data_IF_829564528696
#
_entry.id   IF_829564528696
#
_cell.length_a   1.000
_cell.length_b   1.000
_cell.length_c   1.000
_cell.angle_alpha   90.00
_cell.angle_beta   90.00
_cell.angle_gamma   90.00
#
_symmetry.space_group_name_H-M   'P 1'
#
loop_
_entity.id
_entity.type
_entity.pdbx_description
1 polymer ?
#
# COMPACT_ATOMS: atom_id res chain seq x y z
N UNK A 1 -18.30 9.17 16.81
CA UNK A 1 -16.98 9.92 17.71
C UNK A 1 -16.36 8.36 17.09
N UNK A 2 -16.74 7.29 17.98
CA UNK A 2 -16.03 6.04 18.18
C UNK A 2 -16.43 5.08 16.64
N UNK A 3 -17.03 5.75 16.00
CA UNK A 3 -17.32 4.98 14.72
C UNK A 3 -16.27 5.32 13.67
N UNK A 4 -15.73 6.64 13.67
CA UNK A 4 -15.10 7.24 12.73
C UNK A 4 -13.12 6.80 13.69
N UNK A 5 -13.05 6.82 14.83
CA UNK A 5 -11.88 5.86 15.26
C UNK A 5 -11.97 4.67 14.91
N UNK A 6 -12.53 3.58 14.70
CA UNK A 6 -12.42 2.25 14.35
C UNK A 6 -12.38 2.18 12.70
N UNK A 7 -13.00 3.60 11.94
CA UNK A 7 -13.05 3.40 10.63
C UNK A 7 -11.17 3.59 10.25
N UNK A 8 -10.73 4.54 11.10
CA UNK A 8 -9.40 5.23 10.79
C UNK A 8 -8.73 4.17 11.36
N UNK A 9 -8.50 3.39 12.11
CA UNK A 9 -7.61 2.41 12.99
C UNK A 9 -7.85 0.97 11.70
N UNK A 10 -9.16 0.63 11.12
CA UNK A 10 -9.04 0.00 9.43
C UNK A 10 -8.43 0.25 8.80
N UNK A 11 -8.21 1.44 8.14
CA UNK A 11 -7.60 2.14 6.88
C UNK A 11 -5.86 2.04 7.47
N UNK A 12 -5.62 1.83 8.46
CA UNK A 12 -4.12 2.26 8.90
C UNK A 12 -3.73 0.89 8.98
N UNK A 13 -4.73 -0.07 9.74
CA UNK A 13 -4.56 -1.84 9.36
C UNK A 13 -3.99 -2.16 7.96
N UNK A 14 -4.94 -1.55 7.16
CA UNK A 14 -4.88 -2.04 5.64
C UNK A 14 -3.35 -1.46 5.51
N UNK A 15 -3.34 -0.30 5.20
CA UNK A 15 -1.82 0.55 4.62
C UNK A 15 -0.57 -0.29 4.75
N UNK A 16 -0.73 -0.88 6.56
CA UNK A 16 0.13 -1.50 7.34
C UNK A 16 0.02 -3.06 7.14
N UNK A 17 -0.64 -3.16 6.29
CA UNK A 17 -0.48 -4.85 6.20
C UNK A 17 -0.27 -4.61 4.47
N UNK A 18 0.13 -4.17 3.90
CA UNK A 18 0.66 -3.77 2.62
C UNK A 18 1.81 -3.40 2.41
N UNK A 19 2.00 -2.55 3.85
CA UNK A 19 4.03 -2.15 3.47
C UNK A 19 4.30 -3.48 4.10
N UNK A 20 3.94 -4.37 4.84
CA UNK A 20 4.34 -5.69 5.42
C UNK A 20 4.54 -6.12 3.78
N UNK A 21 3.83 -6.73 3.53
CA UNK A 21 3.49 -7.75 2.17
C UNK A 21 4.76 -7.09 1.08
N UNK A 22 4.91 -5.69 0.89
CA UNK A 22 5.55 -5.57 -0.04
C UNK A 22 7.15 -4.96 -0.05
N UNK A 23 7.04 -5.50 1.38
CA UNK A 23 8.87 -4.70 1.76
C UNK A 23 10.04 -5.16 1.56
N UNK A 24 9.61 -6.60 1.62
CA UNK A 24 10.52 -7.76 1.36
C UNK A 24 9.74 -9.16 0.94
N UNK A 25 11.02 -9.88 0.59
CA UNK A 25 10.68 -11.29 1.02
C UNK A 25 9.80 -12.43 1.75
N UNK A 26 8.52 -12.46 1.49
CA UNK A 26 7.91 -13.23 3.25
C UNK A 26 8.88 -14.46 3.52
N UNK A 27 9.20 -14.33 4.90
CA UNK A 27 9.42 -15.86 5.49
C UNK A 27 8.84 -16.38 5.92
N UNK A 28 8.70 -17.66 5.58
CA UNK A 28 7.44 -19.13 6.35
C UNK A 28 6.62 -18.83 7.25
N UNK A 29 7.00 -18.30 7.40
CA UNK A 29 6.30 -17.85 9.05
C UNK A 29 5.32 -16.67 8.32
N UNK A 30 5.94 -14.99 7.99
CA UNK A 30 4.98 -14.70 7.56
C UNK A 30 3.64 -15.03 6.32
N UNK A 31 4.30 -15.57 5.53
CA UNK A 31 3.40 -16.43 4.54
C UNK A 31 2.54 -17.25 5.27
N UNK A 32 2.52 -18.45 6.20
CA UNK A 32 1.14 -19.17 6.83
C UNK A 32 0.72 -18.14 7.49
N UNK A 33 1.37 -16.71 8.07
CA UNK A 33 0.56 -16.08 8.87
C UNK A 33 -0.44 -15.04 8.01
N UNK A 34 -0.35 -15.07 6.97
CA UNK A 34 -1.78 -14.73 5.78
C UNK A 34 -2.89 -15.25 5.86
N UNK A 35 -2.76 -16.33 6.65
CA UNK A 35 -3.53 -17.13 6.52
C UNK A 35 -4.32 -17.23 8.18
N UNK A 36 -3.91 -16.47 9.11
CA UNK A 36 -4.83 -16.64 10.47
C UNK A 36 -5.84 -15.98 10.83
N UNK A 37 -6.55 -15.86 11.38
CA UNK A 37 -8.20 -15.01 11.54
C UNK A 37 -7.55 -13.58 11.51
N UNK A 38 -6.88 -13.07 11.80
CA UNK A 38 -6.72 -11.35 11.97
C UNK A 38 -6.79 -11.31 10.22
N UNK A 39 -5.61 -11.87 9.32
CA UNK A 39 -5.51 -11.33 7.81
C UNK A 39 -7.12 -12.19 7.29
N UNK A 40 -7.48 -13.22 8.04
CA UNK A 40 -8.91 -13.08 6.95
C UNK A 40 -9.91 -12.39 7.78
N UNK A 41 -9.96 -12.41 8.11
CA UNK A 41 -10.94 -11.26 8.84
C UNK A 41 -10.88 -9.67 7.96
N UNK A 42 -9.50 -9.45 8.40
CA UNK A 42 -9.23 -8.15 6.81
C UNK A 42 -9.17 -8.24 6.08
N UNK A 43 -9.66 -9.49 5.20
CA UNK A 43 -9.89 -9.81 4.10
C UNK A 43 -11.33 -9.83 3.52
N UNK A 44 -11.94 -10.19 4.34
CA UNK A 44 -13.70 -10.22 4.31
C UNK A 44 -14.06 -9.21 4.54
N UNK A 45 -13.57 -7.85 5.65
CA UNK A 45 -13.82 -7.07 5.63
C UNK A 45 -13.47 -6.10 4.43
N UNK A 46 -12.63 -6.36 3.66
CA UNK A 46 -12.58 -5.37 2.06
C UNK A 46 -13.59 -5.99 1.84
N UNK A 47 -14.70 -6.92 1.29
CA UNK A 47 -15.33 -7.80 0.72
C UNK A 47 -16.64 -7.45 0.75
N UNK A 48 -17.26 -6.43 1.82
CA UNK A 48 -18.63 -5.75 2.31
C UNK A 48 -18.05 -4.12 1.38
N UNK A 49 -16.98 -4.32 0.59
CA UNK A 49 -17.07 -3.06 -0.40
C UNK A 49 -17.27 -3.71 -1.60
N UNK A 50 -18.55 -3.20 -2.48
CA UNK A 50 -18.34 -3.62 -3.66
C UNK A 50 -17.44 -4.08 -4.70
N UNK A 51 -16.64 -2.56 -4.43
CA UNK A 51 -15.34 -2.37 -5.41
C UNK A 51 -14.51 -2.82 -5.51
N UNK A 52 -14.10 -3.58 -4.20
CA UNK A 52 -13.19 -4.25 -3.60
C UNK A 52 -13.67 -5.90 -3.38
N UNK A 53 -14.40 -6.40 -3.79
CA UNK A 53 -14.99 -7.67 -3.80
C UNK A 53 -13.98 -8.25 -4.63
N UNK A 54 -14.14 -7.98 -6.08
CA UNK A 54 -13.63 -8.94 -7.40
C UNK A 54 -11.62 -8.81 -6.83
N UNK A 55 -11.36 -7.63 -6.78
CA UNK A 55 -10.01 -7.34 -6.41
C UNK A 55 -9.45 -8.26 -5.01
N UNK A 56 -10.02 -8.14 -4.19
CA UNK A 56 -10.01 -9.37 -3.06
C UNK A 56 -10.15 -10.72 -2.95
N UNK A 57 -11.13 -11.17 -3.92
CA UNK A 57 -11.10 -12.68 -4.35
C UNK A 57 -10.13 -12.64 -5.27
N UNK A 58 -9.72 -12.10 -6.36
CA UNK A 58 -8.19 -12.35 -7.31
C UNK A 58 -6.93 -12.55 -6.08
N UNK A 59 -7.15 -11.39 -5.66
CA UNK A 59 -5.73 -11.92 -4.12
C UNK A 59 -5.80 -12.67 -3.07
N UNK A 60 -7.09 -12.99 -2.92
CA UNK A 60 -7.21 -14.73 -2.14
C UNK A 60 -7.03 -15.82 -2.80
N UNK A 61 -7.59 -15.81 -4.09
CA UNK A 61 -6.99 -17.19 -5.25
C UNK A 61 -5.61 -17.54 -5.59
N UNK A 62 -4.92 -16.06 -5.66
CA UNK A 62 -3.30 -16.38 -5.51
C UNK A 62 -2.91 -16.53 -4.89
N UNK A 63 -2.89 -16.11 -3.56
CA UNK A 63 -2.64 -16.59 -1.63
C UNK A 63 -3.01 -18.07 -1.92
N UNK A 64 -4.42 -18.36 -2.16
CA UNK A 64 -4.39 -20.18 -2.06
C UNK A 64 -3.56 -21.05 -3.00
N UNK A 65 -3.40 -19.97 -4.10
CA UNK A 65 -2.45 -20.68 -4.95
C UNK A 65 -1.12 -21.36 -4.71
N UNK A 66 -0.44 -19.95 -4.07
CA UNK A 66 0.73 -19.81 -3.79
C UNK A 66 1.01 -20.55 -2.67
N UNK A 67 0.18 -20.94 -1.66
CA UNK A 67 0.45 -21.73 -0.09
C UNK A 67 0.57 -23.36 -0.87
N UNK A 68 -0.20 -23.92 -2.06
CA UNK A 68 -0.09 -25.30 -2.40
C UNK A 68 0.88 -25.31 -3.31
N UNK A 69 1.94 -24.32 -3.42
CA UNK A 69 3.10 -24.71 -4.01
C UNK A 69 3.77 -25.44 -2.76
N UNK A 70 4.58 -26.32 -3.63
CA UNK A 70 5.90 -27.94 -2.98
C UNK A 70 6.87 -27.10 -2.08
N UNK A 71 7.61 -25.85 -2.92
CA UNK A 71 8.74 -24.85 -2.25
C UNK A 71 7.96 -23.66 -1.52
N UNK A 72 6.62 -23.49 -1.37
CA UNK A 72 5.72 -22.10 -1.37
C UNK A 72 6.94 -20.93 -1.00
N UNK A 73 7.66 -21.00 -0.12
CA UNK A 73 7.89 -19.63 0.16
C UNK A 73 9.42 -19.41 -0.29
N UNK A 74 10.65 -20.49 -1.01
CA UNK A 74 11.21 -20.16 -2.13
C UNK A 74 10.61 -19.75 -3.25
N UNK A 75 9.57 -20.43 -3.92
CA UNK A 75 9.03 -19.96 -4.59
C UNK A 75 8.47 -18.57 -5.18
N UNK A 76 7.72 -17.99 -4.10
CA UNK A 76 7.10 -16.99 -4.03
C UNK A 76 8.36 -15.55 -3.41
N UNK A 77 9.75 -15.97 -2.88
CA UNK A 77 10.65 -15.17 -2.68
C UNK A 77 11.53 -15.05 -3.84
N UNK A 78 11.42 -16.09 -5.12
CA UNK A 78 12.15 -15.98 -6.17
C UNK A 78 11.07 -15.06 -6.94
N UNK A 79 9.59 -15.36 -7.04
CA UNK A 79 8.65 -14.29 -7.80
C UNK A 79 8.78 -12.88 -7.14
N UNK A 80 9.02 -12.45 -6.14
CA UNK A 80 9.68 -11.31 -5.65
C UNK A 80 11.18 -10.97 -5.78
N UNK A 81 11.96 -11.50 -6.03
CA UNK A 81 13.04 -11.03 -6.03
C UNK A 81 13.26 -11.01 -7.71
N UNK A 82 12.45 -11.48 -8.68
CA UNK A 82 12.44 -11.50 -10.34
C UNK A 82 11.71 -10.40 -10.23
N UNK A 83 10.29 -9.88 -9.74
CA UNK A 83 9.65 -8.94 -9.79
C UNK A 83 10.44 -7.44 -9.25
N UNK A 84 11.05 -7.68 -8.45
CA UNK A 84 10.90 -5.98 -7.45
C UNK A 84 12.75 -5.62 -7.58
N UNK A 85 13.65 -6.80 -7.72
CA UNK A 85 14.92 -6.89 -7.23
C UNK A 85 15.66 -6.90 -8.10
N UNK A 86 15.52 -6.67 -9.42
CA UNK A 86 15.95 -7.02 -11.06
C UNK A 86 15.53 -5.42 -11.50
N UNK A 87 16.80 -4.99 -11.81
CA UNK A 87 16.39 -3.69 -12.93
C UNK A 87 15.62 -3.63 -13.97
N UNK A 88 14.84 -2.56 -14.64
CA UNK A 88 14.36 -2.36 -15.51
C UNK A 88 15.41 -2.80 -16.67
N UNK A 89 14.62 -3.46 -17.61
CA UNK A 89 13.39 -3.50 -17.94
C UNK A 89 12.66 -5.07 -17.81
N UNK A 90 13.31 -5.99 -16.74
CA UNK A 90 12.81 -7.40 -16.31
C UNK A 90 12.19 -6.79 -15.08
N UNK A 91 12.62 -6.38 -14.24
CA UNK A 91 11.93 -6.27 -12.58
C UNK A 91 11.08 -4.80 -13.01
N UNK A 92 9.96 -4.65 -11.73
CA UNK A 92 9.63 -3.25 -11.55
C UNK A 92 10.02 -2.81 -10.68
N UNK A 93 10.35 -1.43 -10.72
CA UNK A 93 10.71 -1.17 -9.55
C UNK A 93 10.23 -0.70 -8.18
N UNK A 94 9.99 -1.04 -6.61
CA UNK A 94 9.18 -0.32 -5.81
C UNK A 94 9.13 1.24 -5.19
N UNK A 95 10.29 2.04 -6.10
CA UNK A 95 10.25 3.09 -5.98
C UNK A 95 9.71 4.47 -6.43
N UNK A 96 8.87 5.14 -6.15
CA UNK A 96 8.44 6.47 -6.23
C UNK A 96 9.15 7.10 -7.10
N UNK A 97 10.53 7.28 -7.28
CA UNK A 97 11.51 8.24 -8.06
C UNK A 97 11.99 7.65 -9.48
N UNK A 98 11.44 6.45 -9.91
CA UNK A 98 12.02 5.71 -10.70
C UNK A 98 11.04 5.91 -11.46
N UNK A 99 9.64 6.52 -11.57
CA UNK A 99 8.47 6.53 -12.45
C UNK A 99 8.46 8.08 -13.02
N UNK A 100 7.70 8.41 -14.32
CA UNK A 100 7.59 9.61 -14.89
C UNK A 100 7.55 10.77 -13.76
N UNK A 101 7.67 12.16 -14.30
CA UNK A 101 7.39 13.05 -13.61
C UNK A 101 7.85 13.02 -11.87
N UNK A 102 8.22 12.09 -11.63
CA UNK A 102 9.45 12.01 -10.36
C UNK A 102 10.81 12.12 -10.12
N UNK A 103 11.68 12.05 -9.07
CA UNK A 103 13.21 11.71 -9.24
C UNK A 103 13.16 11.46 -7.83
N UNK A 104 14.52 10.31 -7.99
CA UNK A 104 14.81 9.61 -6.50
C UNK A 104 15.06 10.55 -4.96
N UNK A 105 15.56 11.98 -5.86
CA UNK A 105 16.39 12.88 -4.89
C UNK A 105 15.48 13.75 -4.27
N UNK A 106 14.47 13.91 -4.90
CA UNK A 106 12.88 15.01 -4.32
C UNK A 106 12.45 13.73 -3.71
N UNK A 107 11.63 13.09 -4.19
CA UNK A 107 11.06 11.85 -3.43
C UNK A 107 11.48 11.69 -2.10
N UNK A 108 12.69 10.76 -2.43
CA UNK A 108 12.99 10.27 -0.86
C UNK A 108 13.60 11.62 0.14
N UNK A 109 13.67 12.78 -0.26
CA UNK A 109 14.15 13.98 0.19
C UNK A 109 12.55 14.72 0.89
N UNK A 110 11.63 14.61 0.56
CA UNK A 110 10.25 14.59 0.76
C UNK A 110 10.08 13.54 1.98
N UNK A 111 9.82 12.63 1.45
CA UNK A 111 9.31 11.26 2.69
C UNK A 111 10.60 11.15 3.95
N UNK A 112 12.00 11.61 3.63
CA UNK A 112 12.35 11.46 4.60
C UNK A 112 12.11 12.76 5.66
N UNK A 113 11.57 13.86 5.05
CA UNK A 113 10.22 14.83 6.04
C UNK A 113 9.48 14.43 6.89
N UNK A 114 8.41 13.44 6.25
CA UNK A 114 7.18 13.20 6.92
C UNK A 114 7.53 12.31 7.45
N UNK A 115 8.66 11.02 7.38
CA UNK A 115 9.20 9.90 8.86
C UNK A 115 9.78 11.00 10.13
N UNK A 116 10.62 12.22 9.57
CA UNK A 116 11.10 12.79 10.68
C UNK A 116 9.69 13.89 11.25
N UNK A 117 8.81 14.15 10.70
CA UNK A 117 7.90 14.64 11.25
C UNK A 117 6.94 13.99 12.05
N UNK A 118 6.78 12.76 11.70
CA UNK A 118 6.10 11.70 12.29
C UNK A 118 6.70 10.74 13.67
N UNK A 119 8.07 11.79 13.70
CA UNK A 119 8.76 10.42 14.52
C UNK A 119 9.15 9.64 14.38
N UNK A 120 8.78 8.82 13.33
CA UNK A 120 9.55 7.75 12.99
C UNK A 120 11.00 7.31 12.33
N UNK A 121 11.40 6.52 13.00
CA UNK A 121 12.72 5.91 13.14
C UNK A 121 13.14 5.60 11.74
N UNK A 122 14.01 5.63 10.66
CA UNK A 122 14.44 5.01 9.88
C UNK A 122 15.12 3.42 9.82
N UNK A 123 13.89 2.61 10.69
CA UNK A 123 14.67 1.53 10.88
C UNK A 123 15.04 0.42 9.90
N UNK A 124 15.27 1.13 8.51
CA UNK A 124 14.99 0.16 6.97
C UNK A 124 16.02 0.90 6.98
N UNK A 125 16.55 -0.47 6.17
CA UNK A 125 17.70 -0.35 4.53
C UNK A 125 17.11 -0.17 3.37
N UNK A 126 15.98 0.22 3.05
CA UNK A 126 15.07 0.75 2.34
C UNK A 126 15.09 2.34 1.76
N UNK A 127 15.52 2.44 0.96
CA UNK A 127 15.12 4.13 0.62
C UNK A 127 13.43 4.84 0.66
N UNK A 128 13.22 5.86 1.21
CA UNK A 128 12.30 6.29 2.03
C UNK A 128 11.51 6.64 0.74
N UNK A 129 11.62 6.57 -0.50
CA UNK A 129 10.91 6.30 -1.31
C UNK A 129 9.91 5.07 -1.93
N UNK A 130 10.43 4.35 -1.36
CA UNK A 130 10.23 2.65 -1.54
C UNK A 130 8.52 2.46 -1.10
N UNK A 131 8.03 1.96 -1.71
CA UNK A 131 5.60 1.75 -1.89
C UNK A 131 6.17 1.48 -0.49
N UNK A 132 6.73 0.62 0.23
CA UNK A 132 6.31 -0.02 1.98
C UNK A 132 6.49 1.22 2.53
N UNK A 133 7.45 1.96 2.35
CA UNK A 133 7.52 3.02 4.00
C UNK A 133 6.94 3.93 3.43
N UNK A 134 6.35 4.68 2.03
CA UNK A 134 5.03 5.12 1.89
C UNK A 134 3.88 4.58 2.67
N UNK A 135 3.89 3.28 2.36
CA UNK A 135 2.24 2.71 3.28
C UNK A 135 2.45 2.96 4.61
N UNK A 136 3.68 2.50 5.21
CA UNK A 136 3.96 2.81 6.77
C UNK A 136 3.67 4.14 7.21
N UNK A 137 4.31 4.94 5.98
CA UNK A 137 3.96 6.48 6.89
C UNK A 137 2.46 6.84 6.67
N UNK A 138 1.87 6.59 5.52
CA UNK A 138 0.04 6.73 5.43
C UNK A 138 -0.56 6.52 6.59
N UNK A 139 0.12 4.50 7.09
CA UNK A 139 -0.60 4.39 8.60
C UNK A 139 -0.35 5.18 9.65
N UNK A 140 0.51 5.74 9.97
CA UNK A 140 1.39 6.28 10.89
C UNK A 140 0.56 7.83 11.08
N UNK A 141 0.24 8.41 9.44
CA UNK A 141 -0.74 9.74 9.41
C UNK A 141 -1.89 9.42 9.71
N UNK A 142 -2.63 8.14 9.67
CA UNK A 142 -3.82 7.85 10.07
C UNK A 142 -4.16 8.06 11.56
N UNK A 143 -3.10 7.32 12.11
CA UNK A 143 -2.82 6.90 13.40
C UNK A 143 -2.67 8.27 14.63
N UNK A 144 -2.41 9.61 13.77
CA UNK A 144 -2.49 11.03 14.69
C UNK A 144 -3.79 11.39 14.95
N UNK A 145 -4.11 12.54 14.94
CA UNK A 145 -5.33 12.89 15.73
C UNK A 145 -6.68 12.68 14.44
N UNK A 146 -7.32 11.65 14.53
CA UNK A 146 -8.60 11.25 13.60
C UNK A 146 -9.47 12.18 13.11
N UNK A 147 -9.92 13.13 14.06
CA UNK A 147 -10.96 14.24 14.26
C UNK A 147 -10.11 15.38 13.69
N UNK A 148 -8.66 15.90 13.39
CA UNK A 148 -8.14 16.74 13.09
C UNK A 148 -8.31 16.76 11.32
N UNK A 149 -9.35 17.97 10.84
CA UNK A 149 -9.42 18.26 9.64
C UNK A 149 -7.90 18.70 8.71
N UNK A 150 -6.88 19.30 9.32
CA UNK A 150 -5.73 19.31 8.99
C UNK A 150 -4.89 17.70 8.58
N UNK A 151 -4.87 17.26 9.42
CA UNK A 151 -4.60 15.64 9.44
C UNK A 151 -5.03 14.48 8.10
N UNK A 152 -6.01 14.73 8.24
CA UNK A 152 -7.56 14.30 7.18
C UNK A 152 -6.49 15.03 5.75
N UNK A 153 -6.50 16.24 5.84
CA UNK A 153 -6.02 16.38 4.50
C UNK A 153 -4.80 16.53 4.15
N UNK A 154 -3.96 16.56 5.44
CA UNK A 154 -2.51 15.91 4.68
C UNK A 154 -2.47 14.65 4.98
N UNK A 155 -3.67 13.73 4.75
CA UNK A 155 -3.75 11.98 4.55
C UNK A 155 -3.96 12.38 2.92
N UNK A 156 -5.15 12.83 2.37
CA UNK A 156 -5.69 13.52 0.61
C UNK A 156 -4.52 13.89 0.11
N UNK A 157 -3.64 14.52 0.43
CA UNK A 157 -2.61 15.24 -0.26
C UNK A 157 -1.62 14.08 0.26
N UNK A 158 -1.57 13.73 0.85
CA UNK A 158 -0.09 12.40 0.51
C UNK A 158 -0.62 11.50 -0.61
N UNK A 159 -1.99 11.09 -0.27
CA UNK A 159 -2.40 10.16 -1.12
C UNK A 159 -2.25 10.47 -2.80
N UNK A 160 -2.85 11.44 -2.69
CA UNK A 160 -3.17 12.32 -4.08
C UNK A 160 -1.81 12.46 -4.80
N UNK A 161 -0.71 13.39 -4.20
CA UNK A 161 0.43 14.04 -4.43
C UNK A 161 1.36 13.12 -4.19
N UNK A 162 1.58 11.90 -3.56
CA UNK A 162 2.92 10.74 -3.58
C UNK A 162 2.59 9.71 -4.09
N UNK A 163 1.63 9.41 -4.14
CA UNK A 163 1.10 7.92 -3.99
C UNK A 163 0.56 7.27 -5.53
N UNK A 164 -0.57 8.47 -5.61
CA UNK A 164 -1.51 7.84 -6.64
C UNK A 164 -0.26 8.72 -8.27
N UNK A 165 0.65 9.34 -8.28
CA UNK A 165 1.23 9.72 -9.24
C UNK A 165 2.49 8.86 -9.82
N UNK A 166 2.39 8.19 -9.43
CA UNK A 166 3.26 6.97 -9.77
C UNK A 166 2.45 5.21 -9.23
N UNK A 167 1.38 4.86 -8.47
CA UNK A 167 1.04 3.77 -8.26
C UNK A 167 0.11 2.78 -9.45
N UNK A 168 -0.78 4.11 -10.47
CA UNK A 168 -1.15 3.12 -11.38
C UNK A 168 -0.44 2.90 -12.13
N UNK A 169 1.15 3.30 -12.71
CA UNK A 169 1.62 2.70 -13.19
C UNK A 169 2.50 1.70 -12.96
N UNK A 170 3.11 1.62 -11.52
CA UNK A 170 3.50 0.67 -10.48
C UNK A 170 2.26 -0.58 -10.89
N UNK A 171 1.68 -0.61 -10.60
CA UNK A 171 0.58 -1.72 -10.72
C UNK A 171 0.22 -2.31 -11.97
N UNK A 172 0.29 -1.31 -13.49
CA UNK A 172 0.41 -1.66 -14.63
C UNK A 172 1.30 -2.40 -14.64
N UNK A 173 2.70 -2.07 -14.88
CA UNK A 173 4.52 -2.74 -14.82
C UNK A 173 4.14 -4.07 -14.14
N UNK A 174 3.55 -3.96 -12.99
CA UNK A 174 3.65 -4.99 -11.97
C UNK A 174 2.96 -6.58 -12.27
N UNK A 175 1.71 -5.62 -13.25
CA UNK A 175 0.54 -6.82 -13.96
C UNK A 175 1.33 -7.55 -15.45
N UNK A 176 2.16 -6.75 -15.86
CA UNK A 176 2.60 -7.35 -17.03
C UNK A 176 4.32 -8.34 -17.04
N UNK A 177 4.29 -7.90 -15.74
CA UNK A 177 5.80 -8.72 -15.47
C UNK A 177 5.76 -9.87 -14.64
N UNK A 178 4.89 -9.94 -13.43
CA UNK A 178 4.25 -10.87 -12.57
C UNK A 178 4.04 -11.92 -12.86
N UNK A 179 4.26 -13.22 -13.16
CA UNK A 179 4.01 -14.25 -14.21
C UNK A 179 3.34 -15.29 -13.00
N UNK A 180 3.36 -15.27 -12.13
CA UNK A 180 2.79 -16.07 -10.97
C UNK A 180 1.80 -15.21 -10.80
N UNK A 181 1.41 -14.04 -10.73
CA UNK A 181 0.44 -12.91 -10.38
C UNK A 181 0.35 -12.59 -9.00
N UNK A 182 0.87 -12.89 -7.66
CA UNK A 182 0.01 -12.86 -6.61
C UNK A 182 0.57 -11.65 -6.27
N UNK A 183 1.75 -11.31 -6.69
CA UNK A 183 2.23 -9.59 -6.46
C UNK A 183 1.29 -8.80 -6.73
N UNK A 184 0.94 -9.00 -7.87
CA UNK A 184 0.31 -8.15 -9.03
C UNK A 184 -0.86 -8.01 -8.61
N UNK A 185 -1.99 -8.83 -7.99
CA UNK A 185 -2.88 -9.04 -7.58
C UNK A 185 -3.27 -7.97 -6.09
N UNK A 186 -2.26 -8.26 -5.29
CA UNK A 186 -2.27 -7.81 -4.39
C UNK A 186 -1.71 -6.19 -4.75
N UNK A 187 -0.79 -5.64 -5.24
CA UNK A 187 -0.73 -3.80 -6.07
C UNK A 187 -2.08 -3.54 -6.55
N UNK A 188 -3.04 -4.78 -7.48
CA UNK A 188 -4.09 -4.29 -7.79
C UNK A 188 -5.40 -4.15 -7.11
N UNK A 189 -5.08 -4.81 -5.71
CA UNK A 189 -6.36 -4.90 -4.95
C UNK A 189 -5.77 -3.26 -4.21
N UNK A 190 -4.50 -3.29 -3.50
CA UNK A 190 -3.63 -2.05 -2.70
C UNK A 190 -4.68 -0.51 -3.43
N UNK A 191 -4.07 -0.34 -5.33
CA UNK A 191 -4.77 0.10 -5.80
C UNK A 191 -5.96 0.85 -5.94
N UNK A 192 -7.02 0.05 -5.46
CA UNK A 192 -8.21 0.07 -5.39
C UNK A 192 -8.82 0.90 -4.72
N UNK A 193 -8.15 -0.17 -3.25
CA UNK A 193 -8.51 0.63 -1.99
C UNK A 193 -8.02 1.88 -2.09
N UNK A 194 -6.79 2.38 -2.14
CA UNK A 194 -5.93 3.60 -2.21
C UNK A 194 -7.61 4.81 -3.06
N UNK A 195 -7.59 4.16 -4.31
CA UNK A 195 -8.74 5.19 -5.26
C UNK A 195 -9.69 5.86 -4.20
N UNK A 196 -10.75 4.37 -3.36
CA UNK A 196 -12.05 4.43 -2.63
C UNK A 196 -11.51 5.06 -1.12
N UNK A 197 -10.24 5.15 -0.59
CA UNK A 197 -9.92 5.77 0.22
C UNK A 197 -10.03 7.33 0.41
N UNK A 198 -9.48 7.68 -1.40
CA UNK A 198 -9.32 9.26 -1.13
C UNK A 198 -10.70 9.58 -1.34
N UNK A 199 -11.85 8.81 -1.87
CA UNK A 199 -13.39 8.97 -2.01
C UNK A 199 -13.71 9.37 -1.09
N UNK A 200 -13.61 8.48 -0.05
CA UNK A 200 -14.18 8.39 1.09
C UNK A 200 -13.99 9.92 1.87
N UNK A 201 -12.45 10.15 2.07
CA UNK A 201 -11.42 11.43 2.45
C UNK A 201 -12.55 12.32 1.82
N UNK A 202 -12.95 12.68 0.71
CA UNK A 202 -13.13 14.07 0.25
C UNK A 202 -14.91 13.96 0.54
N UNK A 203 -15.37 12.45 0.71
CA UNK A 203 -17.03 12.85 1.38
C UNK A 203 -17.00 12.74 2.68
N UNK A 204 -16.08 12.73 3.42
CA UNK A 204 -15.74 12.98 5.06
C UNK A 204 -15.58 14.31 5.18
N UNK A 205 -15.02 15.14 4.07
CA UNK A 205 -14.61 16.20 4.60
C UNK A 205 -14.60 16.81 3.17
N UNK A 206 -15.94 16.95 2.86
CA UNK A 206 -16.24 18.33 1.40
C UNK A 206 -15.73 19.70 1.67
N UNK A 207 -14.29 19.62 1.15
CA UNK A 207 -13.43 20.48 0.85
C UNK A 207 -14.24 22.11 0.60
N UNK A 208 -14.66 22.66 1.71
CA UNK A 208 -15.04 23.97 1.17
C UNK A 208 -14.41 24.83 0.84
N UNK A 209 -14.72 25.09 -0.48
CA UNK A 209 -14.19 25.85 -1.63
C UNK A 209 -13.70 26.63 -0.81
N UNK A 210 -12.63 27.40 -0.29
CA UNK A 210 -12.40 28.62 -0.17
C UNK A 210 -12.52 29.55 -1.80
N UNK A 211 -13.76 30.02 -1.58
CA UNK A 211 -14.15 30.70 -2.41
C UNK A 211 -15.24 31.82 -2.03
N UNK A 212 -15.07 32.11 -0.33
CA UNK A 212 -15.62 33.10 -0.64
C UNK A 212 -14.17 34.02 -0.19
N UNK A 213 -14.46 35.54 -1.03
CA UNK A 213 -14.01 36.27 -1.18
C UNK A 213 -14.49 37.35 -0.20
#
# INVERSE_FOLDING_TARGET
MQLFDDMARQRAQIYRWFSLLLFQELSDEALAGLRDKNNLALMNGLKFIPELLLPTRQFQRRLCAALKRKARQQELAADFASLFLLPSPTGVSPYAGHYPHTTPSEERRIMRQWLVELELAPENNEAADHIAIQLGLMAALIEGDPHSEILLAQQYHFLHQHLLVWLPLFSKRSYQRDNFGFYAAAIGLLLRFIQLDIEWIIDSFPMRDSNES
#
